data_IF_387764133987
#
_entry.id   IF_387764133987
#
_cell.length_a   1.000
_cell.length_b   1.000
_cell.length_c   1.000
_cell.angle_alpha   90.00
_cell.angle_beta   90.00
_cell.angle_gamma   90.00
#
_symmetry.space_group_name_H-M   'P 1'
#
loop_
_entity.id
_entity.type
_entity.pdbx_description
1 polymer ?
#
# COMPACT_ATOMS: atom_id res chain seq x y z
N UNK A 1 66.21 -5.52 12.14
CA UNK A 1 64.67 -5.59 11.99
C UNK A 1 64.55 -7.17 11.50
N UNK A 2 63.45 -7.44 12.31
CA UNK A 2 63.07 -9.24 12.25
C UNK A 2 62.18 -9.58 11.34
N UNK A 3 62.67 -9.96 10.19
CA UNK A 3 61.71 -10.22 8.92
C UNK A 3 60.38 -10.61 9.21
N UNK A 4 60.10 -11.60 10.36
CA UNK A 4 59.24 -12.18 10.95
C UNK A 4 58.07 -11.65 11.40
N UNK A 5 58.14 -10.00 11.98
CA UNK A 5 57.23 -9.29 12.82
C UNK A 5 56.58 -8.02 11.50
N UNK A 6 57.61 -7.70 11.01
CA UNK A 6 56.97 -7.34 9.17
C UNK A 6 56.03 -8.19 8.77
N UNK A 7 56.31 -9.22 8.80
CA UNK A 7 55.34 -9.96 7.47
C UNK A 7 54.41 -10.11 8.22
N UNK A 8 54.22 -10.21 9.89
CA UNK A 8 52.65 -10.25 10.39
C UNK A 8 51.91 -9.30 10.07
N UNK A 9 53.02 -7.90 10.47
CA UNK A 9 52.26 -6.90 9.97
C UNK A 9 51.57 -6.56 8.89
N UNK A 10 52.35 -6.75 8.04
CA UNK A 10 51.92 -6.37 6.45
C UNK A 10 50.15 -7.25 6.48
N UNK A 11 50.60 -8.48 6.95
CA UNK A 11 49.25 -9.59 6.55
C UNK A 11 48.09 -9.02 7.63
N UNK A 12 48.15 -8.24 8.77
CA UNK A 12 47.47 -8.14 9.63
C UNK A 12 47.06 -6.87 8.65
N UNK A 13 47.74 -6.33 8.22
CA UNK A 13 46.80 -4.85 7.47
C UNK A 13 46.20 -5.23 6.45
N UNK A 14 46.81 -6.20 5.46
CA UNK A 14 46.08 -7.08 4.22
C UNK A 14 44.63 -7.57 4.71
N UNK A 15 44.68 -8.44 5.90
CA UNK A 15 43.67 -8.99 6.44
C UNK A 15 42.23 -7.65 6.46
N UNK A 16 43.00 -6.89 7.03
CA UNK A 16 41.94 -5.43 7.18
C UNK A 16 41.56 -4.92 6.40
N UNK A 17 42.04 -4.84 5.30
CA UNK A 17 41.90 -3.83 3.79
C UNK A 17 40.50 -5.15 3.35
N UNK A 18 41.13 -5.99 3.23
CA UNK A 18 39.91 -7.11 2.39
C UNK A 18 38.77 -7.47 3.62
N UNK A 19 38.71 -7.48 4.78
CA UNK A 19 37.56 -7.60 5.61
C UNK A 19 36.92 -6.05 4.97
N UNK A 20 37.21 -4.91 4.91
CA UNK A 20 36.51 -3.83 4.76
C UNK A 20 35.99 -3.16 3.42
N UNK A 21 36.62 -4.17 2.57
CA UNK A 21 36.22 -4.26 1.20
C UNK A 21 34.95 -4.80 0.70
N UNK A 22 34.23 -3.73 0.17
CA UNK A 22 32.81 -5.06 -0.72
C UNK A 22 33.18 -4.87 -2.01
N UNK A 23 32.84 -6.28 -2.21
CA UNK A 23 32.84 -6.83 -3.40
C UNK A 23 32.78 -5.84 -4.62
N UNK A 24 33.47 -6.09 -5.91
CA UNK A 24 33.70 -5.19 -6.91
C UNK A 24 32.40 -5.75 -7.66
N UNK A 25 31.39 -5.00 -7.85
CA UNK A 25 29.85 -5.54 -8.77
C UNK A 25 29.01 -4.27 -8.55
N UNK A 26 28.76 -4.38 -7.41
CA UNK A 26 27.71 -3.22 -7.00
C UNK A 26 27.49 -2.98 -5.42
N UNK A 27 28.65 -2.39 -4.95
CA UNK A 27 28.68 -1.99 -3.42
C UNK A 27 28.07 -0.45 -3.29
N UNK A 28 26.50 -0.62 -3.78
CA UNK A 28 26.16 0.79 -3.60
C UNK A 28 25.57 0.96 -2.06
N UNK A 29 26.68 1.62 -0.97
CA UNK A 29 26.24 2.30 -0.12
C UNK A 29 24.99 3.30 0.05
N UNK A 30 23.60 1.98 0.22
CA UNK A 30 22.47 3.57 -0.09
C UNK A 30 22.34 3.50 -0.80
N UNK A 31 21.18 3.38 -1.74
CA UNK A 31 20.73 3.86 -3.44
C UNK A 31 20.06 5.59 -3.13
N UNK A 32 21.04 6.06 -3.72
CA UNK A 32 21.11 7.31 -4.00
C UNK A 32 19.77 8.07 -4.69
N UNK A 33 18.60 8.20 -3.84
CA UNK A 33 17.10 8.35 -5.05
C UNK A 33 16.13 8.02 -4.07
N UNK A 34 14.88 8.81 -4.72
CA UNK A 34 13.86 7.98 -4.14
C UNK A 34 13.24 6.62 -4.88
N UNK A 35 12.85 5.12 -4.35
CA UNK A 35 12.52 4.52 -4.67
C UNK A 35 11.13 4.35 -5.16
N UNK A 36 10.81 4.82 -6.35
CA UNK A 36 8.87 4.67 -6.67
C UNK A 36 8.57 3.31 -7.00
N UNK A 37 7.52 2.94 -6.58
CA UNK A 37 6.71 1.56 -6.83
C UNK A 37 5.89 2.03 -6.27
N UNK A 38 4.76 1.24 -7.82
CA UNK A 38 3.19 1.33 -7.85
C UNK A 38 3.29 -0.07 -7.16
N UNK A 39 2.02 -0.54 -6.03
CA UNK A 39 2.05 -1.65 -5.68
C UNK A 39 0.56 -1.93 -5.51
N UNK A 40 -0.17 -2.83 -6.45
CA UNK A 40 -1.35 -3.20 -6.57
C UNK A 40 -1.75 -4.24 -5.81
N UNK A 41 -3.19 -4.25 -5.08
CA UNK A 41 -4.12 -4.88 -4.00
C UNK A 41 -4.95 -4.69 -5.17
N UNK A 42 -5.86 -6.29 -4.82
CA UNK A 42 -7.38 -6.58 -5.16
C UNK A 42 -8.34 -6.51 -4.61
N UNK A 43 -9.77 -6.23 -4.67
CA UNK A 43 -10.55 -6.63 -3.24
C UNK A 43 -11.78 -7.20 -4.10
N UNK A 44 -11.86 -8.23 -3.92
CA UNK A 44 -13.22 -9.18 -4.73
C UNK A 44 -14.33 -9.15 -3.66
N UNK A 45 -15.70 -8.16 -3.71
CA UNK A 45 -16.12 -8.70 -2.53
C UNK A 45 -16.97 -10.24 -2.55
N UNK A 46 -17.78 -10.33 -1.73
CA UNK A 46 -18.63 -11.55 -1.38
C UNK A 46 -19.77 -11.23 -2.70
N UNK A 47 -20.29 -12.55 -3.42
CA UNK A 47 -20.94 -13.09 -4.19
C UNK A 47 -22.68 -12.69 -3.78
N UNK A 48 -22.56 -11.50 -3.92
CA UNK A 48 -24.48 -10.72 -3.96
C UNK A 48 -24.46 -9.43 -4.29
N UNK A 49 -25.48 -9.37 -4.98
CA UNK A 49 -25.87 -7.63 -5.44
C UNK A 49 -26.48 -7.00 -4.03
N UNK A 50 -26.46 -6.35 -3.07
CA UNK A 50 -26.92 -5.83 -1.68
C UNK A 50 -26.19 -4.16 -2.55
N UNK A 51 -27.57 -3.51 -2.18
CA UNK A 51 -27.01 -2.28 -2.39
C UNK A 51 -26.61 -1.74 -0.95
N UNK A 52 -25.41 -0.91 -1.39
CA UNK A 52 -24.82 -0.41 -0.39
C UNK A 52 -25.80 1.35 0.04
N UNK A 53 -25.57 1.74 1.27
CA UNK A 53 -25.81 3.22 1.40
C UNK A 53 -24.29 4.19 1.50
N UNK A 54 -24.71 5.23 1.64
CA UNK A 54 -23.79 6.06 1.62
C UNK A 54 -22.63 6.31 3.00
N UNK A 55 -21.47 6.05 3.46
CA UNK A 55 -20.50 5.56 4.27
C UNK A 55 -20.91 4.03 4.50
N UNK A 56 -21.32 3.20 4.07
CA UNK A 56 -20.86 1.77 4.19
C UNK A 56 -19.52 1.19 3.30
N UNK A 57 -18.73 0.42 3.97
CA UNK A 57 -17.70 -0.36 3.83
C UNK A 57 -17.35 -1.57 2.91
N UNK A 58 -16.41 -1.40 2.18
CA UNK A 58 -16.96 -2.46 0.91
C UNK A 58 -15.29 -3.13 1.59
N UNK A 59 -15.76 -4.55 1.79
CA UNK A 59 -14.99 -5.70 2.21
C UNK A 59 -15.41 -6.72 1.69
N UNK A 60 -14.30 -7.63 1.89
CA UNK A 60 -14.18 -9.10 1.06
C UNK A 60 -15.39 -10.44 1.41
N UNK A 61 -15.52 -9.57 2.91
CA UNK A 61 -16.75 -11.10 3.48
C UNK A 61 -17.96 -9.58 4.46
N UNK A 62 -18.33 -10.45 4.33
CA UNK A 62 -19.95 -10.34 5.60
C UNK A 62 -20.02 -11.05 7.05
N UNK A 63 -18.86 -11.22 6.94
CA UNK A 63 -18.01 -12.08 8.79
C UNK A 63 -16.70 -12.25 8.20
N UNK A 64 -16.06 -11.70 9.44
CA UNK A 64 -14.21 -12.11 9.50
C UNK A 64 -13.56 -11.10 7.99
N UNK A 65 -14.16 -10.21 7.82
CA UNK A 65 -13.51 -9.28 6.82
C UNK A 65 -12.01 -8.86 6.79
N UNK A 66 -10.93 -9.10 6.21
CA UNK A 66 -9.67 -8.39 5.67
C UNK A 66 -9.28 -7.26 5.14
N UNK A 67 -8.37 -6.72 5.92
CA UNK A 67 -7.92 -5.51 5.57
C UNK A 67 -7.15 -5.81 4.26
N UNK A 68 -7.50 -4.68 3.50
CA UNK A 68 -6.35 -4.79 1.81
C UNK A 68 -4.99 -4.63 2.35
N UNK A 69 -4.04 -5.10 2.15
CA UNK A 69 -2.90 -5.28 2.26
C UNK A 69 -2.43 -5.11 1.09
N UNK A 70 -1.19 -3.52 1.08
CA UNK A 70 -0.18 -2.98 0.45
C UNK A 70 1.45 -3.45 1.01
N UNK A 71 1.59 -4.88 0.69
CA UNK A 71 2.92 -5.48 1.06
C UNK A 71 4.30 -4.72 0.33
N UNK A 72 5.08 -4.91 0.99
CA UNK A 72 6.59 -3.71 0.75
C UNK A 72 6.45 -2.46 0.70
N UNK A 73 4.98 -1.84 0.96
CA UNK A 73 5.36 -0.46 1.29
C UNK A 73 6.42 0.54 1.71
N UNK A 74 7.12 -0.03 2.60
CA UNK A 74 8.45 0.05 3.25
C UNK A 74 9.44 -0.59 2.75
N UNK A 75 10.68 -0.49 2.29
CA UNK A 75 11.94 -1.02 2.32
C UNK A 75 12.46 -2.35 3.45
N UNK A 76 12.15 -1.61 4.44
CA UNK A 76 12.37 -2.35 5.59
C UNK A 76 11.49 -2.43 6.99
N UNK A 77 11.75 -2.69 7.64
CA UNK A 77 10.62 -2.80 8.82
C UNK A 77 11.03 -1.33 9.66
N UNK A 78 10.06 -0.73 9.80
CA UNK A 78 9.47 1.04 10.15
C UNK A 78 9.94 1.56 8.80
N UNK A 79 10.22 1.25 7.77
CA UNK A 79 10.33 2.24 6.36
C UNK A 79 9.05 3.25 6.54
N UNK A 80 9.69 4.17 5.91
CA UNK A 80 8.75 5.65 5.60
C UNK A 80 9.19 5.86 4.31
N UNK A 81 7.91 6.59 3.93
CA UNK A 81 7.84 7.27 2.54
C UNK A 81 6.57 8.14 2.06
N UNK A 82 6.77 8.66 1.08
CA UNK A 82 4.76 9.03 0.63
C UNK A 82 4.29 8.43 -0.14
N UNK A 83 3.05 8.30 -0.20
CA UNK A 83 1.90 8.00 -1.57
C UNK A 83 1.66 9.18 -2.10
N UNK A 84 1.53 9.23 -3.45
CA UNK A 84 2.42 10.03 -4.64
C UNK A 84 1.27 10.08 -5.19
N UNK A 85 0.57 8.91 -5.62
CA UNK A 85 -0.68 9.00 -6.64
C UNK A 85 -1.27 7.44 -6.19
N UNK A 86 -2.20 7.29 -6.84
CA UNK A 86 -3.66 6.08 -7.08
C UNK A 86 -4.21 6.15 -7.58
N UNK A 87 -3.94 4.43 -8.43
CA UNK A 87 -4.81 4.70 -9.52
C UNK A 87 -6.16 3.44 -8.74
N UNK A 88 -7.33 3.69 -9.30
CA UNK A 88 -8.39 2.81 -8.65
C UNK A 88 -9.06 2.48 -9.80
N UNK A 89 -9.37 1.78 -9.60
CA UNK A 89 -10.43 0.58 -10.93
C UNK A 89 -11.55 -0.36 -10.03
N UNK A 90 -12.81 -0.49 -10.73
CA UNK A 90 -13.83 -1.47 -10.93
C UNK A 90 -14.03 -2.42 -12.42
N UNK A 91 -14.37 -3.12 -12.15
CA UNK A 91 -14.68 -4.29 -13.27
C UNK A 91 -16.16 -3.61 -13.31
N UNK A 92 -16.79 -2.73 -12.95
CA UNK A 92 -18.19 -2.41 -13.22
C UNK A 92 -17.99 -1.26 -14.06
N UNK A 93 -18.57 -0.96 -15.27
CA UNK A 93 -18.42 0.41 -16.21
C UNK A 93 -19.20 0.95 -15.72
N UNK A 94 -20.30 0.80 -14.34
CA UNK A 94 -21.80 1.19 -14.45
C UNK A 94 -21.45 1.85 -12.82
N UNK A 95 -20.46 1.30 -12.03
CA UNK A 95 -19.75 1.40 -11.04
C UNK A 95 -19.06 3.29 -11.25
N UNK A 96 -19.95 4.48 -10.47
CA UNK A 96 -19.13 5.63 -10.69
C UNK A 96 -19.47 6.37 -9.87
N UNK A 97 -18.95 5.73 -8.61
CA UNK A 97 -19.50 6.14 -7.35
C UNK A 97 -18.07 7.07 -6.86
N UNK A 98 -18.26 7.60 -6.01
CA UNK A 98 -17.15 8.35 -4.87
C UNK A 98 -16.90 7.08 -3.69
N UNK A 99 -15.07 6.83 -3.51
CA UNK A 99 -14.63 6.39 -2.31
C UNK A 99 -13.63 7.12 -1.12
N UNK A 100 -13.81 6.33 0.15
CA UNK A 100 -12.54 6.92 0.62
C UNK A 100 -11.23 6.04 0.63
N UNK A 101 -10.79 6.01 0.54
CA UNK A 101 -9.58 5.26 0.76
C UNK A 101 -8.45 5.25 2.19
N UNK A 102 -9.17 4.59 3.40
CA UNK A 102 -8.41 4.95 5.18
C UNK A 102 -7.49 3.83 4.85
N UNK A 103 -6.17 4.67 4.74
CA UNK A 103 -4.55 3.78 5.55
C UNK A 103 -4.12 3.99 6.52
N UNK A 104 -4.25 2.70 7.10
CA UNK A 104 -3.27 2.18 8.45
C UNK A 104 -1.93 1.19 7.83
N UNK A 105 -1.23 1.89 9.28
CA UNK A 105 0.57 1.43 9.38
C UNK A 105 0.47 -0.27 10.16
N UNK A 106 -0.79 -0.84 10.41
CA UNK A 106 -0.49 -1.51 10.93
C UNK A 106 -2.15 -2.31 10.23
N UNK A 107 -2.56 -3.80 10.76
CA UNK A 107 -3.39 -4.29 10.21
C UNK A 107 -4.56 -3.93 11.48
N UNK A 108 -5.37 -3.62 11.22
CA UNK A 108 -6.48 -2.89 11.89
C UNK A 108 -7.05 -4.04 13.03
N UNK A 109 -7.35 -4.14 14.47
CA UNK A 109 -7.85 -5.14 15.24
C UNK A 109 -9.25 -5.63 14.87
N UNK A 110 -9.79 -4.59 14.22
CA UNK A 110 -11.35 -4.71 14.03
C UNK A 110 -11.50 -4.15 12.47
N UNK A 111 -11.96 -5.12 11.28
CA UNK A 111 -12.14 -4.59 10.12
C UNK A 111 -13.44 -4.33 9.93
N UNK A 112 -13.63 -3.43 9.23
CA UNK A 112 -15.35 -3.56 8.86
C UNK A 112 -15.87 -4.56 8.21
N UNK A 113 -17.02 -5.08 7.74
CA UNK A 113 -17.39 -6.06 7.40
C UNK A 113 -17.82 -5.68 5.55
N UNK A 114 -18.41 -6.17 4.66
CA UNK A 114 -18.80 -6.08 3.49
C UNK A 114 -20.37 -5.44 4.19
N UNK A 115 -21.15 -4.18 2.87
CA UNK A 115 -22.40 -3.74 3.45
C UNK A 115 -22.60 -2.95 5.24
N UNK A 116 -21.29 -2.97 5.86
CA UNK A 116 -21.72 -1.91 6.90
C UNK A 116 -21.34 -0.91 7.11
N UNK A 117 -21.92 -0.01 7.76
CA UNK A 117 -21.20 1.27 8.40
C UNK A 117 -20.20 1.52 8.40
N UNK A 118 -19.26 2.11 7.89
CA UNK A 118 -17.90 2.11 7.61
C UNK A 118 -17.70 3.35 9.08
N UNK A 119 -17.24 3.05 10.45
CA UNK A 119 -17.11 3.88 11.46
C UNK A 119 -15.41 3.67 11.88
N UNK A 120 -15.42 4.95 11.86
CA UNK A 120 -13.47 5.08 12.87
C UNK A 120 -13.55 4.78 14.06
N UNK A 121 -12.82 3.26 14.38
CA UNK A 121 -12.92 2.80 15.45
C UNK A 121 -11.55 3.58 16.27
N UNK A 122 -11.68 3.73 18.02
CA UNK A 122 -10.87 4.28 18.58
C UNK A 122 -10.06 3.90 18.96
N UNK A 123 -9.60 2.03 19.05
CA UNK A 123 -8.67 1.79 19.02
C UNK A 123 -7.31 1.78 17.89
N UNK A 124 -7.99 1.83 16.66
CA UNK A 124 -7.23 2.00 15.71
C UNK A 124 -6.84 3.78 15.39
N UNK A 125 -7.02 4.54 15.83
CA UNK A 125 -7.02 5.47 15.95
C UNK A 125 -4.84 6.66 16.21
N UNK A 126 -4.27 5.30 16.65
CA UNK A 126 -3.19 5.41 17.28
C UNK A 126 -2.74 4.82 15.33
N UNK A 127 -2.96 4.05 14.67
CA UNK A 127 -2.34 3.28 13.54
C UNK A 127 -3.15 3.40 12.15
N UNK A 128 -3.75 5.01 12.21
CA UNK A 128 -4.67 5.39 11.13
C UNK A 128 -3.27 6.89 10.97
N UNK A 129 -2.99 6.52 9.46
CA UNK A 129 -2.23 7.34 8.53
C UNK A 129 -2.80 7.90 8.09
N UNK A 130 -4.05 8.26 6.72
CA UNK A 130 -4.76 8.99 6.54
C UNK A 130 -6.06 8.57 5.78
N UNK A 131 -6.44 9.18 5.52
CA UNK A 131 -7.51 9.25 4.08
C UNK A 131 -6.85 9.28 2.68
N UNK A 132 -6.89 8.59 1.60
CA UNK A 132 -7.24 9.38 0.11
C UNK A 132 -8.76 9.29 -0.32
N UNK A 133 -9.16 10.47 -0.18
CA UNK A 133 -10.41 10.72 -1.26
C UNK A 133 -10.34 10.58 -2.27
N UNK A 134 -11.26 9.83 -3.41
CA UNK A 134 -11.30 9.05 -4.78
C UNK A 134 -12.32 9.91 -4.86
N UNK A 135 -12.85 10.93 -5.83
CA UNK A 135 -13.52 11.44 -6.84
C UNK A 135 -14.18 10.39 -7.69
N UNK A 136 -15.67 11.01 -7.78
CA UNK A 136 -16.25 9.49 -8.88
C UNK A 136 -15.13 9.41 -10.04
N UNK A 137 -15.41 8.20 -10.06
CA UNK A 137 -14.68 7.38 -11.02
C UNK A 137 -15.46 6.92 -12.32
N UNK A 138 -14.86 6.93 -13.44
CA UNK A 138 -15.41 7.11 -15.00
C UNK A 138 -15.08 6.11 -15.61
N UNK A 139 -16.25 5.70 -16.29
CA UNK A 139 -15.85 4.58 -16.98
C UNK A 139 -15.12 4.75 -18.36
N UNK A 140 -14.18 3.33 -18.75
CA UNK A 140 -13.40 3.40 -19.11
C UNK A 140 -13.92 3.10 -21.06
N UNK A 141 -13.90 4.17 -21.54
CA UNK A 141 -14.22 4.06 -23.03
C UNK A 141 -15.68 3.70 -23.38
N UNK A 142 -16.34 3.74 -24.43
CA UNK A 142 -17.41 3.60 -24.79
C UNK A 142 -18.16 2.38 -24.46
N UNK A 143 -17.38 1.25 -24.87
CA UNK A 143 -17.55 -0.33 -24.13
C UNK A 143 -16.71 -0.83 -23.71
N UNK A 144 -16.17 -0.45 -22.86
CA UNK A 144 -15.55 -0.92 -21.54
C UNK A 144 -16.02 -1.00 -20.85
N UNK A 145 -15.71 -2.84 -19.71
CA UNK A 145 -16.49 -3.08 -18.77
C UNK A 145 -16.27 -2.39 -17.23
N UNK A 146 -15.07 -1.73 -17.22
CA UNK A 146 -13.86 -0.88 -15.69
C UNK A 146 -14.89 0.47 -15.98
N UNK A 147 -14.55 0.47 -14.80
CA UNK A 147 -14.61 2.18 -14.52
C UNK A 147 -13.21 2.75 -13.39
N UNK A 148 -12.66 3.47 -13.96
CA UNK A 148 -10.78 3.78 -13.47
C UNK A 148 -10.79 5.13 -12.91
N UNK A 149 -10.19 5.66 -11.81
CA UNK A 149 -10.05 7.05 -11.50
C UNK A 149 -8.29 7.01 -11.59
N UNK A 150 -7.50 8.10 -11.61
CA UNK A 150 -6.00 8.16 -11.59
C UNK A 150 -5.69 9.55 -10.53
N UNK A 151 -5.51 9.36 -9.65
CA UNK A 151 -4.89 10.45 -8.74
C UNK A 151 -3.15 10.36 -9.05
N UNK A 152 -3.08 11.85 -9.35
CA UNK A 152 -1.31 12.44 -9.33
C UNK A 152 -1.34 13.65 -8.41
N UNK A 153 0.04 13.61 -7.48
CA UNK A 153 0.06 14.67 -6.72
C UNK A 153 -0.50 14.75 -4.98
N UNK A 154 -0.14 13.34 -5.12
CA UNK A 154 -0.86 13.36 -3.34
C UNK A 154 0.61 13.29 -2.56
N UNK A 155 0.52 13.46 -1.58
CA UNK A 155 1.96 14.01 -0.34
C UNK A 155 1.35 13.43 0.63
N UNK A 156 0.80 12.27 0.82
CA UNK A 156 0.70 11.53 2.11
C UNK A 156 1.60 10.80 2.92
N UNK A 157 2.28 10.99 3.74
CA UNK A 157 3.16 10.52 4.49
C UNK A 157 2.94 9.58 5.09
N UNK A 158 3.81 8.26 5.08
CA UNK A 158 3.44 7.19 5.92
C UNK A 158 4.71 6.57 6.66
N UNK A 159 4.43 5.91 7.51
CA UNK A 159 5.52 5.30 8.21
C UNK A 159 4.93 3.96 8.60
N UNK A 160 5.58 2.51 7.71
CA UNK A 160 5.25 1.49 8.14
C UNK A 160 5.36 1.34 9.52
N UNK A 161 5.03 -0.03 10.37
CA UNK A 161 5.19 -0.82 11.28
C UNK A 161 6.57 -1.95 11.10
N UNK A 162 6.18 -2.51 10.40
CA UNK A 162 6.38 -3.73 9.74
C UNK A 162 6.82 -3.06 8.27
N UNK A 163 6.82 -3.72 7.07
CA UNK A 163 7.09 -3.19 5.62
C UNK A 163 5.56 -3.23 5.27
N UNK A 164 4.24 -3.50 5.13
CA UNK A 164 2.84 -3.48 4.68
C UNK A 164 2.38 -1.84 5.22
N UNK A 165 1.29 -1.48 4.54
CA UNK A 165 0.57 -0.69 4.91
C UNK A 165 -0.65 -1.56 4.72
N UNK A 166 -2.24 -0.95 5.08
CA UNK A 166 -3.27 -1.62 5.56
C UNK A 166 -3.94 -0.81 4.76
N UNK A 167 -5.33 -1.31 4.17
CA UNK A 167 -6.57 -0.27 3.83
C UNK A 167 -7.70 -0.75 3.96
N UNK A 168 -8.80 0.14 4.18
CA UNK A 168 -10.03 -0.54 3.86
C UNK A 168 -11.26 0.59 3.18
N UNK A 169 -11.62 0.10 2.41
CA UNK A 169 -12.30 1.37 1.24
C UNK A 169 -13.91 1.59 1.72
N UNK A 170 -14.32 2.56 1.82
CA UNK A 170 -15.35 3.22 2.16
C UNK A 170 -15.87 4.16 1.17
N UNK A 171 -17.52 3.55 0.70
CA UNK A 171 -18.28 4.56 -0.51
C UNK A 171 -18.80 5.73 0.56
N UNK A 172 -18.56 6.32 -0.24
CA UNK A 172 -18.80 7.75 -0.30
C UNK A 172 -20.79 8.37 -0.96
N UNK A 173 -21.51 7.36 -1.72
CA UNK A 173 -22.51 7.58 -2.20
C UNK A 173 -23.23 5.87 -2.36
N UNK A 174 -24.40 5.38 -2.41
CA UNK A 174 -24.60 4.75 -2.83
C UNK A 174 -24.99 4.08 -3.85
N UNK A 175 -24.86 2.54 -4.01
CA UNK A 175 -24.69 2.18 -5.52
C UNK A 175 -24.87 0.44 -5.13
N UNK A 176 -25.74 -0.21 -6.72
CA UNK A 176 -25.66 -1.54 -6.51
C UNK A 176 -24.66 -2.47 -7.20
N UNK A 177 -23.80 -2.94 -6.39
CA UNK A 177 -22.60 -3.60 -6.69
C UNK A 177 -23.28 -5.16 -8.19
N UNK A 178 -22.19 -5.20 -8.85
CA UNK A 178 -22.17 -6.44 -9.47
C UNK A 178 -22.08 -7.88 -8.57
N UNK A 179 -22.41 -8.72 -8.97
CA UNK A 179 -21.83 -10.08 -7.90
C UNK A 179 -20.43 -10.30 -7.98
N UNK A 180 -19.83 -10.66 -6.84
CA UNK A 180 -18.11 -10.45 -6.96
C UNK A 180 -17.47 -9.92 -7.50
N UNK A 181 -18.17 -8.38 -7.50
CA UNK A 181 -17.41 -7.19 -8.26
C UNK A 181 -16.12 -6.70 -7.38
N UNK A 182 -15.10 -6.82 -8.65
CA UNK A 182 -13.31 -6.52 -7.96
C UNK A 182 -13.55 -4.75 -8.33
N UNK A 183 -12.31 -4.71 -7.34
CA UNK A 183 -11.50 -3.34 -6.98
C UNK A 183 -10.03 -3.50 -6.95
N UNK A 184 -9.67 -2.56 -8.10
CA UNK A 184 -8.31 -3.09 -8.10
C UNK A 184 -7.56 -1.24 -7.51
N UNK A 185 -6.92 -1.58 -6.79
CA UNK A 185 -6.21 -0.02 -5.43
C UNK A 185 -4.62 -0.24 -5.97
N UNK A 186 -4.14 0.35 -6.76
CA UNK A 186 -2.71 0.63 -7.05
C UNK A 186 -2.25 1.88 -6.69
N UNK A 187 -1.63 2.27 -5.35
CA UNK A 187 -1.22 3.24 -4.36
C UNK A 187 0.34 3.49 -5.31
N UNK A 188 0.88 4.41 -6.17
CA UNK A 188 2.11 4.94 -5.92
C UNK A 188 2.92 5.35 -4.76
N UNK A 189 4.27 4.45 -4.43
CA UNK A 189 4.78 4.87 -3.45
C UNK A 189 6.21 5.16 -3.94
N UNK A 190 6.51 6.23 -3.15
CA UNK A 190 8.27 6.79 -3.03
C UNK A 190 8.67 6.50 -1.74
N UNK A 191 9.47 5.22 -1.80
CA UNK A 191 9.93 5.06 -1.22
C UNK A 191 11.14 5.54 0.18
N UNK A 192 11.68 5.71 0.95
CA UNK A 192 13.25 6.23 1.33
C UNK A 192 13.81 5.26 1.95
#
# INVERSE_FOLDING_TARGET
MNLTNEIKRIWLRIEAAVKGATPAGEAHLGSIGGYTVPIQATLTRPADTDAYTALDCIADKTSGASAIEFANAGRKTGGTGYITGLRFETDQAANVSEYNLHIFREAPGTVIQDNAVWNAVTADKAIRVGTINIPAIAKVGASGTSALKEITGLKLPYKCTATSLFAQLETVTGFTPASAQAFLIEPIFDQN
#
